data_IF_851979766182
#
_entry.id   IF_851979766182
#
_cell.length_a   1.000
_cell.length_b   1.000
_cell.length_c   1.000
_cell.angle_alpha   90.00
_cell.angle_beta   90.00
_cell.angle_gamma   90.00
#
_symmetry.space_group_name_H-M   'P 1'
#
loop_
_entity.id
_entity.type
_entity.pdbx_description
1 polymer ?
#
# COMPACT_ATOMS: atom_id res chain seq x y z
N UNK A 1 -2.84 1.74 -5.59
CA UNK A 1 -3.23 1.28 -4.57
C UNK A 1 -4.62 0.16 -4.58
N UNK A 2 -5.23 -0.26 -3.54
CA UNK A 2 -6.12 -0.98 -3.31
C UNK A 2 -6.55 -1.02 -2.11
N UNK A 3 -7.69 -1.11 -1.53
CA UNK A 3 -8.99 -1.12 -0.59
C UNK A 3 -8.74 -2.75 0.12
N UNK A 4 -8.27 -2.74 1.42
CA UNK A 4 -8.88 -3.71 1.96
C UNK A 4 -9.80 -3.66 3.52
N UNK A 5 -10.55 -4.05 3.10
CA UNK A 5 -11.70 -3.88 3.93
C UNK A 5 -11.78 -4.39 4.92
N UNK A 6 -11.33 -5.43 5.29
CA UNK A 6 -11.00 -6.46 6.92
C UNK A 6 -10.72 -4.83 8.19
N UNK A 7 -9.58 -4.54 6.96
CA UNK A 7 -8.63 -2.98 8.25
C UNK A 7 -9.34 -1.66 7.50
N UNK A 8 -10.23 -1.50 7.00
CA UNK A 8 -10.62 -0.25 6.08
C UNK A 8 -9.32 0.78 5.96
N UNK A 9 -8.40 0.01 4.92
CA UNK A 9 -7.84 0.71 4.95
C UNK A 9 -7.36 0.70 3.02
N UNK A 10 -6.72 1.79 2.79
CA UNK A 10 -5.87 1.62 1.13
C UNK A 10 -4.73 0.97 1.36
N UNK A 11 -4.18 0.90 0.75
CA UNK A 11 -2.77 -0.40 0.83
C UNK A 11 -2.23 0.41 -0.61
N UNK A 12 -0.43 0.98 -0.48
CA UNK A 12 0.24 1.18 -1.74
C UNK A 12 1.70 1.06 -1.09
N UNK A 13 2.67 1.78 -2.30
CA UNK A 13 3.83 1.64 -1.98
C UNK A 13 4.25 2.86 -1.29
N UNK A 14 5.44 2.97 -0.32
CA UNK A 14 5.51 3.87 0.67
C UNK A 14 6.13 5.20 -0.53
N UNK A 15 7.09 4.75 -1.42
CA UNK A 15 7.27 5.63 -2.60
C UNK A 15 6.40 6.36 -3.34
N UNK A 16 5.59 5.69 -3.33
CA UNK A 16 3.90 6.38 -4.09
C UNK A 16 3.56 7.48 -3.53
N UNK A 17 3.52 7.39 -1.94
CA UNK A 17 3.22 8.60 -1.02
C UNK A 17 4.14 9.71 -0.80
N UNK A 18 5.49 9.61 -1.13
CA UNK A 18 6.56 10.38 -0.86
C UNK A 18 6.66 11.64 0.17
N UNK A 19 6.81 10.78 1.41
CA UNK A 19 6.56 11.82 2.68
C UNK A 19 5.47 12.73 2.70
N UNK A 20 4.56 12.80 1.83
CA UNK A 20 3.44 13.56 1.93
C UNK A 20 2.15 12.60 3.26
N UNK A 21 1.68 13.74 4.08
CA UNK A 21 0.49 13.87 4.90
C UNK A 21 -0.60 13.69 4.56
N UNK A 22 -0.73 13.85 3.38
CA UNK A 22 -2.37 13.74 2.84
C UNK A 22 -1.76 13.78 0.79
N UNK A 23 -2.71 12.98 0.37
CA UNK A 23 -2.57 12.19 -0.90
C UNK A 23 -3.65 12.77 -1.50
N UNK A 24 -4.03 12.60 -3.04
CA UNK A 24 -5.44 12.71 -3.57
C UNK A 24 -5.40 11.53 -3.74
N UNK A 25 -6.11 10.57 -3.77
CA UNK A 25 -6.50 9.44 -4.38
C UNK A 25 -7.97 9.51 -4.92
N UNK A 26 -7.79 8.41 -6.45
CA UNK A 26 -9.41 8.59 -7.04
C UNK A 26 -9.72 6.98 -7.34
N UNK A 27 -10.72 6.92 -7.25
CA UNK A 27 -11.39 5.14 -7.83
C UNK A 27 -12.32 5.45 -8.98
N UNK A 28 -12.52 3.79 -9.29
CA UNK A 28 -13.87 3.75 -10.35
C UNK A 28 -15.37 4.30 -9.93
N UNK A 29 -15.33 4.05 -8.61
CA UNK A 29 -16.78 5.13 -7.81
C UNK A 29 -16.75 6.12 -7.31
N UNK A 30 -16.09 6.86 -7.85
CA UNK A 30 -15.65 8.28 -7.30
C UNK A 30 -14.93 8.87 -7.73
N UNK A 31 -14.82 10.12 -8.01
CA UNK A 31 -13.37 11.19 -8.13
C UNK A 31 -12.52 11.03 -7.38
N UNK A 32 -12.14 12.37 -7.23
CA UNK A 32 -10.92 12.53 -6.02
C UNK A 32 -11.47 12.97 -4.71
N UNK A 33 -11.16 12.32 -3.81
CA UNK A 33 -10.78 12.52 -2.48
C UNK A 33 -9.25 12.95 -2.39
N UNK A 34 -9.48 13.62 -0.67
CA UNK A 34 -7.98 13.73 0.44
C UNK A 34 -8.07 12.28 0.79
N UNK A 35 -7.09 11.82 1.08
CA UNK A 35 -6.57 10.05 2.16
C UNK A 35 -5.43 10.62 2.82
N UNK A 36 -5.39 10.85 3.91
CA UNK A 36 -4.01 10.81 5.06
C UNK A 36 -3.50 9.45 4.51
N UNK A 37 -2.53 9.49 4.79
CA UNK A 37 -1.54 8.63 5.19
C UNK A 37 -1.39 7.95 6.52
N UNK A 38 -1.46 7.27 7.19
CA UNK A 38 -1.34 6.45 7.99
C UNK A 38 -0.31 5.78 8.66
N UNK A 39 0.06 4.86 8.09
CA UNK A 39 0.87 4.16 8.20
C UNK A 39 2.34 4.47 7.27
N UNK A 40 3.59 4.03 7.96
CA UNK A 40 4.74 3.92 6.32
C UNK A 40 5.50 2.70 6.96
N UNK A 41 6.33 2.13 5.78
CA UNK A 41 7.03 1.28 6.47
C UNK A 41 8.11 1.29 4.76
N UNK A 42 8.93 1.52 5.23
CA UNK A 42 10.63 1.97 4.56
C UNK A 42 11.11 0.88 3.87
N UNK A 43 11.14 -0.05 5.00
CA UNK A 43 11.67 -1.16 3.95
C UNK A 43 11.18 -2.29 3.45
N UNK A 44 9.62 -2.07 3.42
CA UNK A 44 9.06 -3.57 3.26
C UNK A 44 8.35 -2.37 1.75
N UNK A 45 8.16 -0.87 1.51
CA UNK A 45 8.18 -0.39 0.36
C UNK A 45 6.05 -0.59 0.03
N UNK A 46 5.54 -0.58 2.03
CA UNK A 46 4.44 -0.52 2.10
C UNK A 46 4.05 1.44 2.72
N UNK A 47 2.94 1.84 2.57
CA UNK A 47 1.92 2.47 3.12
C UNK A 47 0.04 2.23 3.34
N UNK A 48 -0.04 2.90 4.31
CA UNK A 48 -1.62 2.55 4.58
C UNK A 48 -1.99 4.43 4.36
N UNK A 49 -3.20 3.84 3.84
CA UNK A 49 -3.85 5.61 3.79
C UNK A 49 -5.51 5.19 4.42
N UNK A 50 -5.68 6.38 4.87
CA UNK A 50 -7.25 6.52 5.19
C UNK A 50 -8.47 5.98 3.88
N UNK A 51 -9.81 5.41 3.92
CA UNK A 51 -10.18 4.97 3.18
C UNK A 51 -11.49 5.99 3.05
N UNK A 52 -11.86 6.18 1.96
CA UNK A 52 -12.67 7.56 1.63
C UNK A 52 -14.19 7.03 2.25
N UNK A 53 -15.03 8.18 3.06
CA UNK A 53 -16.25 7.90 3.49
C UNK A 53 -17.39 7.62 2.37
N UNK A 54 -18.60 6.85 2.90
CA UNK A 54 -19.12 7.00 2.39
C UNK A 54 -19.09 6.66 0.65
N UNK A 55 -18.08 5.76 0.36
CA UNK A 55 -17.97 5.02 -0.67
C UNK A 55 -17.94 3.65 -0.62
N UNK A 56 -18.83 3.03 -1.25
CA UNK A 56 -18.65 1.77 -1.40
C UNK A 56 -17.17 1.17 -2.56
N UNK A 57 -16.16 0.28 -1.97
CA UNK A 57 -15.28 -0.29 -2.49
C UNK A 57 -15.39 -1.42 -2.51
N UNK A 58 -14.81 -1.94 -3.73
CA UNK A 58 -14.73 -3.57 -3.64
C UNK A 58 -14.06 -4.57 -3.34
N UNK A 59 -14.40 -5.33 -2.32
CA UNK A 59 -13.76 -6.30 -1.76
C UNK A 59 -13.06 -6.75 -2.21
N UNK A 60 -12.02 -7.12 -2.08
CA UNK A 60 -10.82 -8.09 -2.54
C UNK A 60 -10.19 -8.97 -1.34
N UNK A 61 -9.83 -10.22 -1.72
CA UNK A 61 -9.39 -11.30 -0.84
C UNK A 61 -8.24 -11.07 -0.76
N UNK A 62 -7.31 -11.33 0.46
CA UNK A 62 -5.96 -11.71 0.62
C UNK A 62 -5.87 -13.29 0.71
N UNK A 63 -5.21 -13.86 -0.57
CA UNK A 63 -4.70 -15.03 -0.96
C UNK A 63 -3.65 -15.48 -0.47
N UNK A 64 -3.00 -16.87 -0.07
CA UNK A 64 -2.08 -17.27 0.52
C UNK A 64 -0.57 -17.53 0.09
N UNK A 65 0.19 -17.32 0.90
CA UNK A 65 1.63 -17.46 0.25
C UNK A 65 2.14 -18.16 0.01
N UNK A 66 2.15 -19.65 0.67
CA UNK A 66 2.25 -21.15 0.68
C UNK A 66 1.46 -21.90 -0.24
N UNK A 67 0.51 -21.18 -1.32
CA UNK A 67 -0.22 -21.80 -1.99
C UNK A 67 0.63 -21.36 -3.83
N UNK A 68 1.21 -20.51 -3.60
CA UNK A 68 2.03 -20.07 -4.76
C UNK A 68 2.89 -21.14 -4.88
N UNK A 69 3.40 -20.92 -6.63
CA UNK A 69 4.40 -22.00 -7.32
C UNK A 69 4.79 -20.89 -7.99
N UNK A 70 6.37 -21.54 -8.71
CA UNK A 70 7.00 -20.73 -10.28
C UNK A 70 6.09 -21.30 -11.23
N UNK A 71 5.33 -20.87 -11.91
CA UNK A 71 4.75 -20.45 -12.78
C UNK A 71 3.48 -20.39 -13.33
N UNK A 72 2.39 -20.07 -11.86
CA UNK A 72 0.91 -19.58 -11.40
C UNK A 72 1.03 -18.14 -12.52
N UNK A 73 -0.30 -18.33 -13.03
CA UNK A 73 -0.49 -17.40 -14.09
C UNK A 73 -1.06 -16.38 -12.68
N UNK A 74 -0.84 -14.62 -13.47
CA UNK A 74 -1.04 -13.44 -12.64
C UNK A 74 -1.36 -12.67 -13.57
N UNK A 75 -2.02 -11.73 -12.20
CA UNK A 75 -2.44 -10.36 -12.89
C UNK A 75 -2.23 -9.16 -12.34
N UNK A 76 -1.14 -8.18 -12.94
CA UNK A 76 -1.01 -7.03 -11.99
C UNK A 76 -1.85 -5.81 -12.36
N UNK A 77 -2.31 -5.30 -11.15
CA UNK A 77 -3.17 -4.15 -11.88
C UNK A 77 -2.25 -2.93 -11.07
N UNK A 78 -2.94 -1.74 -11.60
CA UNK A 78 -2.42 -0.43 -11.60
C UNK A 78 -3.14 0.40 -12.75
N UNK A 79 -2.57 1.92 -12.38
CA UNK A 79 -3.23 2.88 -13.08
C UNK A 79 -2.31 3.52 -14.08
N UNK A 80 -1.21 2.85 -15.09
CA UNK A 80 -0.01 3.74 -15.78
C UNK A 80 -0.51 4.66 -16.45
N UNK A 81 0.77 5.85 -16.26
CA UNK A 81 0.28 7.16 -16.92
C UNK A 81 -1.00 7.65 -17.08
N UNK A 82 -2.15 7.84 -15.90
CA UNK A 82 -3.47 8.55 -16.27
C UNK A 82 -4.30 7.40 -17.23
N UNK A 83 -4.06 6.90 -17.95
CA UNK A 83 -4.68 5.66 -18.65
C UNK A 83 -5.44 4.81 -17.42
N UNK A 84 -6.97 4.54 -17.63
CA UNK A 84 -7.83 4.09 -17.32
C UNK A 84 -7.14 2.84 -17.23
N UNK A 85 -7.96 2.11 -15.59
CA UNK A 85 -7.07 0.69 -14.58
C UNK A 85 -6.58 -0.11 -16.28
N UNK A 86 -5.15 -0.47 -15.83
CA UNK A 86 -4.61 -1.67 -16.48
C UNK A 86 -4.39 -2.73 -15.92
N UNK A 87 -4.62 -4.12 -16.31
CA UNK A 87 -4.33 -4.78 -16.12
C UNK A 87 -3.48 -5.85 -17.22
N UNK A 88 -1.88 -6.36 -16.69
CA UNK A 88 -1.08 -6.65 -17.26
C UNK A 88 -1.14 -8.52 -16.80
N UNK A 89 -1.51 -9.23 -17.59
CA UNK A 89 -0.93 -10.76 -17.07
C UNK A 89 0.41 -10.97 -17.76
N UNK A 90 0.55 -12.17 -16.29
CA UNK A 90 1.84 -13.37 -16.49
C UNK A 90 1.63 -14.04 -15.65
N UNK A 91 2.71 -14.48 -15.15
CA UNK A 91 3.24 -15.63 -14.04
C UNK A 91 4.19 -15.46 -13.70
N UNK A 92 3.85 -15.91 -12.38
CA UNK A 92 4.98 -15.80 -11.44
C UNK A 92 6.52 -16.55 -12.11
N UNK A 93 7.20 -15.93 -12.30
CA UNK A 93 8.89 -16.47 -12.80
C UNK A 93 9.58 -17.04 -11.39
N UNK A 94 9.43 -17.10 -10.17
CA UNK A 94 10.18 -17.06 -9.00
C UNK A 94 9.30 -16.57 -7.80
N UNK A 95 9.14 -17.46 -7.09
CA UNK A 95 7.69 -17.01 -5.52
C UNK A 95 9.28 -16.66 -4.93
N UNK A 96 10.12 -16.53 -4.43
CA UNK A 96 10.53 -16.56 -3.45
C UNK A 96 12.30 -15.93 -3.68
N UNK A 97 12.50 -15.26 -4.70
CA UNK A 97 13.54 -13.73 -5.49
C UNK A 97 14.26 -13.23 -3.80
N UNK A 98 14.99 -13.45 -3.57
CA UNK A 98 15.87 -12.95 -2.26
C UNK A 98 16.49 -11.02 -3.11
N UNK A 99 16.47 -10.23 -2.79
CA UNK A 99 16.93 -9.08 -2.41
C UNK A 99 16.86 -8.51 -1.33
N UNK A 100 17.64 -7.60 -0.95
CA UNK A 100 17.93 -7.09 0.34
C UNK A 100 17.15 -7.64 1.90
N UNK A 101 17.96 -8.75 1.82
CA UNK A 101 17.09 -9.46 2.67
C UNK A 101 15.51 -10.07 2.76
N UNK A 102 14.93 -9.62 2.11
CA UNK A 102 13.65 -9.63 2.00
C UNK A 102 12.84 -10.54 0.54
N UNK A 103 12.23 -11.52 0.65
CA UNK A 103 11.59 -12.27 -0.55
C UNK A 103 10.81 -11.55 -1.17
N UNK A 104 10.93 -11.56 -2.92
CA UNK A 104 10.04 -11.02 -3.10
C UNK A 104 9.03 -11.95 -4.67
N UNK A 105 8.36 -11.87 -5.10
CA UNK A 105 7.54 -12.17 -6.10
C UNK A 105 8.14 -11.77 -7.19
N UNK A 106 8.67 -12.51 -8.04
CA UNK A 106 9.05 -12.15 -9.70
C UNK A 106 8.56 -12.95 -10.57
N UNK A 107 8.11 -11.62 -11.31
CA UNK A 107 7.05 -12.04 -12.65
C UNK A 107 7.42 -11.30 -13.71
N UNK A 108 6.98 -11.99 -14.88
CA UNK A 108 7.12 -11.43 -16.42
C UNK A 108 5.83 -10.78 -16.59
N UNK A 109 4.87 -10.45 -15.83
CA UNK A 109 3.86 -9.26 -16.16
C UNK A 109 4.30 -8.19 -16.30
N UNK A 110 4.08 -7.44 -17.43
CA UNK A 110 4.64 -6.05 -17.88
C UNK A 110 4.23 -5.50 -16.15
N UNK A 111 5.69 -4.86 -15.31
CA UNK A 111 5.09 -3.62 -14.08
C UNK A 111 5.78 -2.27 -15.03
N UNK A 112 4.87 -1.22 -15.12
CA UNK A 112 5.10 -0.16 -15.42
C UNK A 112 4.85 0.83 -14.35
N UNK A 113 5.58 2.16 -14.26
CA UNK A 113 5.38 3.40 -13.45
C UNK A 113 4.00 3.64 -13.59
N UNK A 114 2.90 3.29 -12.07
CA UNK A 114 1.43 3.38 -12.08
C UNK A 114 1.05 2.03 -11.90
N UNK A 115 1.75 0.90 -12.22
CA UNK A 115 1.38 0.18 -11.59
C UNK A 115 1.85 -0.41 -10.27
N UNK A 116 2.92 0.38 -9.29
CA UNK A 116 3.59 0.48 -8.17
C UNK A 116 2.44 0.61 -7.02
N UNK A 117 2.24 -0.08 -6.29
CA UNK A 117 0.84 -0.03 -5.33
C UNK A 117 0.12 -0.69 -5.25
N UNK A 118 -0.30 -1.19 -6.76
CA UNK A 118 -1.09 -1.86 -6.85
C UNK A 118 -1.52 -3.37 -6.60
N UNK A 119 -2.44 -4.42 -6.48
CA UNK A 119 -2.08 -5.41 -6.10
C UNK A 119 -1.66 -6.48 -7.52
N UNK A 120 -0.88 -7.10 -7.45
CA UNK A 120 -0.82 -8.61 -7.81
C UNK A 120 -1.40 -9.89 -7.39
N UNK A 121 -2.67 -9.94 -8.45
CA UNK A 121 -3.75 -11.11 -8.09
C UNK A 121 -3.65 -12.22 -8.88
N UNK A 122 -3.91 -13.63 -8.39
CA UNK A 122 -4.13 -15.12 -8.71
C UNK A 122 -5.45 -14.52 -9.40
N UNK A 123 -5.50 -16.12 -10.09
CA UNK A 123 -6.61 -16.33 -10.73
C UNK A 123 -8.31 -16.71 -10.07
N UNK A 124 -8.13 -16.94 -8.78
CA UNK A 124 -9.02 -16.79 -8.19
C UNK A 124 -9.41 -15.20 -7.46
N UNK A 125 -8.64 -14.26 -8.00
CA UNK A 125 -8.56 -13.03 -7.77
C UNK A 125 -8.71 -12.47 -6.30
N UNK A 126 -7.32 -13.26 -5.62
CA UNK A 126 -6.66 -12.86 -4.54
C UNK A 126 -5.91 -12.05 -4.97
N UNK A 127 -5.71 -11.16 -3.54
CA UNK A 127 -3.99 -10.13 -3.56
C UNK A 127 -3.41 -11.52 -2.98
N UNK A 128 -1.99 -11.52 -4.07
CA UNK A 128 -0.84 -12.59 -3.64
C UNK A 128 0.38 -11.54 -3.49
N UNK A 129 0.32 -10.74 -3.92
CA UNK A 129 1.69 -9.21 -3.36
C UNK A 129 1.15 -7.86 -3.46
N UNK A 130 1.77 -7.32 -3.74
CA UNK A 130 1.92 -5.84 -3.98
C UNK A 130 2.86 -5.19 -5.03
N UNK A 131 2.25 -4.73 -6.06
CA UNK A 131 3.74 -4.27 -7.06
C UNK A 131 4.58 -3.65 -6.78
N UNK A 132 5.62 -3.45 -6.73
CA UNK A 132 6.82 -2.69 -6.17
C UNK A 132 7.68 -1.90 -7.70
N UNK A 133 8.61 -2.73 -7.77
CA UNK A 133 9.43 -2.38 -8.77
C UNK A 133 10.03 -3.08 -9.94
N UNK A 134 10.83 -2.74 -10.81
CA UNK A 134 11.20 -3.55 -12.14
C UNK A 134 12.95 -3.22 -11.72
N UNK A 135 13.20 -4.61 -12.67
CA UNK A 135 14.70 -4.13 -12.68
C UNK A 135 15.07 -3.26 -14.09
N UNK A 136 15.59 -2.08 -14.17
CA UNK A 136 16.16 -1.98 -15.15
C UNK A 136 16.82 -2.16 -16.20
N UNK A 137 17.20 -2.70 -17.42
CA UNK A 137 18.00 -3.95 -18.36
C UNK A 137 17.17 -4.70 -18.27
N UNK A 138 16.35 -5.68 -18.21
CA UNK A 138 16.15 -6.54 -18.05
C UNK A 138 14.66 -6.75 -18.85
N UNK A 139 14.62 -7.66 -19.71
CA UNK A 139 12.89 -7.67 -20.38
C UNK A 139 12.54 -8.21 -19.33
N UNK A 140 11.33 -7.58 -19.32
CA UNK A 140 9.99 -8.28 -18.02
C UNK A 140 10.46 -8.87 -16.58
N UNK A 141 11.03 -8.17 -16.14
CA UNK A 141 11.28 -8.49 -14.60
C UNK A 141 10.66 -7.51 -13.44
N UNK A 142 9.51 -8.08 -13.56
CA UNK A 142 8.74 -7.68 -12.29
C UNK A 142 9.07 -7.98 -11.18
N UNK A 143 8.56 -7.05 -9.90
CA UNK A 143 8.51 -7.88 -8.79
C UNK A 143 7.71 -7.20 -7.84
N UNK A 144 7.07 -7.71 -7.10
CA UNK A 144 6.26 -7.78 -5.98
C UNK A 144 6.19 -7.91 -4.56
N UNK A 145 6.37 -7.39 -3.23
CA UNK A 145 6.29 -7.73 -2.64
C UNK A 145 5.22 -9.19 -1.97
N UNK A 146 5.59 -9.74 -1.79
CA UNK A 146 4.41 -11.08 -1.23
C UNK A 146 3.25 -10.69 0.01
N UNK A 147 2.41 -10.86 -0.34
CA UNK A 147 1.07 -10.68 1.05
C UNK A 147 1.34 -11.01 2.13
N UNK A 148 2.31 -12.05 2.53
CA UNK A 148 2.51 -12.25 4.28
C UNK A 148 3.23 -10.86 4.75
N UNK A 149 4.11 -10.46 3.64
CA UNK A 149 4.54 -9.17 4.68
C UNK A 149 3.43 -7.86 4.97
N UNK A 150 2.39 -7.74 3.71
CA UNK A 150 1.69 -6.89 3.96
C UNK A 150 0.57 -7.42 5.00
N UNK A 151 0.53 -8.35 5.63
CA UNK A 151 -0.59 -8.99 6.09
C UNK A 151 0.10 -8.92 7.61
N UNK A 152 1.69 -8.92 8.00
CA UNK A 152 2.51 -8.65 9.10
C UNK A 152 2.45 -6.99 8.78
N UNK A 153 2.10 -6.13 8.26
CA UNK A 153 2.16 -5.06 8.43
C UNK A 153 1.02 -4.68 8.81
N UNK A 154 -0.02 -4.85 8.05
CA UNK A 154 -1.68 -4.65 8.79
C UNK A 154 -1.78 -5.21 10.61
N UNK A 155 -1.39 -6.53 10.40
CA UNK A 155 -1.30 -6.82 12.31
C UNK A 155 -0.78 -5.89 12.67
N UNK A 156 0.95 -5.38 12.83
CA UNK A 156 1.52 -4.77 13.44
C UNK A 156 0.76 -3.41 13.78
N UNK A 157 -0.10 -2.70 12.29
CA UNK A 157 -0.53 -0.89 12.27
C UNK A 157 -1.96 -1.85 13.10
N UNK A 158 -2.67 -2.19 13.43
CA UNK A 158 -4.20 -2.36 13.54
C UNK A 158 -4.27 -2.45 14.89
N UNK A 159 -3.22 -2.29 16.57
CA UNK A 159 -3.74 -1.78 17.58
C UNK A 159 -3.82 -0.15 17.91
N UNK A 160 -3.05 0.18 16.31
CA UNK A 160 -2.81 1.93 16.53
C UNK A 160 -3.34 2.55 15.36
N UNK A 161 -4.75 1.87 14.87
CA UNK A 161 -5.43 2.67 14.09
C UNK A 161 -5.80 3.93 14.30
N UNK A 162 -5.93 4.92 13.13
CA UNK A 162 -6.20 6.05 13.27
C UNK A 162 -5.06 6.91 14.06
N UNK A 163 -3.93 6.41 14.41
CA UNK A 163 -2.77 7.16 14.75
C UNK A 163 -1.45 7.31 13.51
N UNK A 164 -1.35 8.46 13.56
CA UNK A 164 -0.02 8.60 12.53
C UNK A 164 1.69 7.54 12.91
N UNK A 165 1.86 6.31 12.16
CA UNK A 165 3.04 5.39 12.82
C UNK A 165 3.79 5.06 11.57
N UNK A 166 5.19 4.67 11.85
CA UNK A 166 5.90 4.33 10.90
C UNK A 166 6.30 3.03 11.72
N UNK A 167 6.86 2.26 10.69
CA UNK A 167 8.20 0.99 11.24
C UNK A 167 9.21 1.21 11.19
N UNK A 168 10.02 1.22 12.30
CA UNK A 168 11.68 1.68 12.34
C UNK A 168 11.98 0.90 11.70
N UNK A 169 12.53 1.06 10.39
CA UNK A 169 13.66 0.99 9.33
C UNK A 169 14.80 -0.32 9.99
N UNK A 170 15.16 -0.10 11.17
CA UNK A 170 16.70 -0.76 12.06
C UNK A 170 16.23 -1.45 12.46
N UNK A 171 15.21 -1.62 13.76
CA UNK A 171 14.62 -3.01 14.26
C UNK A 171 13.39 -3.25 14.21
N UNK A 172 12.30 -2.58 13.63
CA UNK A 172 11.42 -3.18 13.18
C UNK A 172 9.88 -3.09 13.93
N UNK A 173 10.47 -2.18 15.36
CA UNK A 173 9.25 -1.83 15.56
C UNK A 173 8.09 -0.65 15.76
N UNK A 174 7.04 -0.81 15.84
CA UNK A 174 6.10 0.25 15.31
C UNK A 174 6.08 1.62 16.32
N UNK A 175 6.24 2.73 15.79
CA UNK A 175 6.73 4.12 16.12
C UNK A 175 5.51 5.08 16.08
N UNK A 176 4.27 5.22 16.85
CA UNK A 176 3.43 5.95 16.53
C UNK A 176 3.48 7.62 17.32
N UNK A 177 2.76 8.12 16.61
CA UNK A 177 2.33 9.17 17.50
C UNK A 177 2.11 9.50 18.95
N UNK A 178 1.78 8.17 19.61
CA UNK A 178 1.14 8.04 21.06
C UNK A 178 2.78 7.55 21.94
N UNK A 179 3.71 6.96 21.29
CA UNK A 179 4.99 6.46 21.71
C UNK A 179 6.35 7.40 21.55
N UNK A 180 6.29 8.06 20.50
CA UNK A 180 6.98 8.59 19.99
C UNK A 180 7.28 10.24 21.17
N UNK A 181 8.72 10.52 21.50
CA UNK A 181 8.54 12.14 22.20
C UNK A 181 8.87 12.66 21.02
N UNK A 182 8.95 13.99 21.47
CA UNK A 182 9.93 15.07 20.49
C UNK A 182 10.97 14.61 19.99
N UNK A 183 11.40 13.97 20.17
CA UNK A 183 12.82 13.52 19.63
C UNK A 183 12.74 13.13 18.77
N UNK A 184 11.96 12.44 17.91
CA UNK A 184 11.56 11.66 16.37
C UNK A 184 12.54 10.17 16.68
N UNK A 185 12.94 10.22 17.66
CA UNK A 185 13.74 8.52 17.91
C UNK A 185 12.85 7.52 17.73
N UNK A 186 13.38 6.41 17.32
CA UNK A 186 12.96 4.92 17.65
C UNK A 186 13.06 4.94 19.46
N UNK A 187 12.04 4.40 20.38
CA UNK A 187 12.53 4.44 21.50
C UNK A 187 12.87 2.88 21.55
N UNK A 188 12.70 2.04 21.35
CA UNK A 188 13.43 0.75 21.40
C UNK A 188 14.57 0.84 20.45
N UNK A 189 15.31 1.43 19.92
CA UNK A 189 16.60 1.51 19.38
C UNK A 189 17.30 2.42 19.26
N UNK A 190 17.02 3.99 19.41
CA UNK A 190 16.83 5.21 18.76
C UNK A 190 17.40 5.50 17.58
N UNK A 191 17.06 4.72 16.92
CA UNK A 191 17.49 5.49 15.04
C UNK A 191 16.27 6.47 15.03
N UNK A 192 16.73 6.98 14.10
CA UNK A 192 15.43 8.12 13.68
C UNK A 192 14.56 7.54 13.01
N UNK A 193 13.71 8.20 12.96
CA UNK A 193 12.19 7.59 12.51
C UNK A 193 11.61 9.25 12.12
N UNK A 194 10.66 9.02 10.93
CA UNK A 194 9.70 9.95 10.44
C UNK A 194 8.18 9.79 10.61
N UNK A 195 7.40 9.87 11.42
CA UNK A 195 6.31 9.72 11.41
C UNK A 195 5.36 10.42 10.04
N UNK A 196 4.42 9.42 9.55
CA UNK A 196 3.67 10.38 8.33
C UNK A 196 3.23 12.12 9.36
N UNK A 197 3.00 13.00 8.82
CA UNK A 197 2.31 14.17 9.93
C UNK A 197 0.88 13.83 9.39
N UNK A 198 0.52 14.57 10.40
CA UNK A 198 -0.91 14.60 10.72
C UNK A 198 -1.28 16.15 10.59
N UNK A 199 -1.73 16.59 9.44
CA UNK A 199 -2.53 18.02 9.36
C UNK A 199 -3.02 18.45 10.35
N UNK A 200 -2.87 19.61 10.89
CA UNK A 200 -3.85 20.01 11.96
C UNK A 200 -5.27 20.23 11.71
N UNK A 201 -5.99 19.85 12.71
CA UNK A 201 -7.39 19.03 11.74
C UNK A 201 -8.04 21.31 11.43
N UNK A 202 -8.44 21.34 10.05
CA UNK A 202 -9.49 22.53 9.33
C UNK A 202 -10.70 21.61 10.33
N UNK A 203 -11.26 22.25 11.73
CA UNK A 203 -12.26 21.60 11.96
C UNK A 203 -13.94 22.37 11.11
N UNK A 204 -14.39 22.05 9.93
CA UNK A 204 -15.20 21.93 9.34
C UNK A 204 -16.18 20.71 8.61
N UNK A 205 -17.47 20.38 9.20
CA UNK A 205 -17.79 19.43 8.66
C UNK A 205 -17.84 19.55 6.94
N UNK A 206 -16.83 18.48 6.46
CA UNK A 206 -17.29 18.67 4.64
C UNK A 206 -18.67 18.05 4.40
N UNK A 207 -19.87 18.98 3.71
CA UNK A 207 -21.30 18.13 3.90
C UNK A 207 -22.74 19.16 4.25
N UNK A 208 -22.20 20.55 4.13
CA UNK A 208 -23.83 20.76 3.67
C UNK A 208 -24.27 20.77 2.00
N UNK A 209 -25.33 19.85 1.83
CA UNK A 209 -25.59 20.04 0.92
C UNK A 209 -26.73 20.92 0.20
N UNK A 210 -25.94 21.73 -0.84
CA UNK A 210 -26.95 23.25 -1.26
C UNK A 210 -27.75 22.61 -1.53
N UNK A 211 -29.11 22.51 -0.76
CA UNK A 211 -30.39 22.47 -1.54
C UNK A 211 -30.63 23.68 -2.56
N UNK A 212 -30.94 22.86 -3.55
CA UNK A 212 -31.52 23.91 -4.78
C UNK A 212 -33.09 24.29 -4.44
N UNK A 213 -33.20 25.30 -3.92
CA UNK A 213 -34.73 26.02 -3.99
C UNK A 213 -34.35 26.24 -5.77
N UNK A 214 -36.03 25.97 -6.40
CA UNK A 214 -36.61 26.54 -7.94
C UNK A 214 -35.80 27.37 -8.78
#
# INVERSE_FOLDING_TARGET
GFYVKEFDLIVTNDHVVAENAEVTIAGKTFDKALSRVWYTDRKHDLAFLEAPRNIELPEIQLGQYEQMKDGDAVVAIGHPFGLNYTATQGVISKVDRIRDGLKFIQIDAAINPGNSGGPLVNMSGEIIGVNSFIIRGGDNLGFALPVVYLREALQLYQPNRGHASTRCFSCGSLVTTTNIDASKYCPNCGTEVKLPEIPEKETEPVGAAKTIEE
#
